data_IF_155100776079
#
_entry.id   IF_155100776079
#
_cell.length_a   1.000
_cell.length_b   1.000
_cell.length_c   1.000
_cell.angle_alpha   90.00
_cell.angle_beta   90.00
_cell.angle_gamma   90.00
#
_symmetry.space_group_name_H-M   'P 1'
#
loop_
_entity.id
_entity.type
_entity.pdbx_description
1 polymer ?
#
# COMPACT_ATOMS: atom_id res chain seq x y z
N UNK A 1 -4.13 -43.05 -2.85
CA UNK A 1 -4.20 -41.87 -3.23
C UNK A 1 -4.20 -41.36 -2.27
N UNK A 2 -4.65 -41.10 -1.19
CA UNK A 2 -5.06 -39.98 -0.28
C UNK A 2 -3.65 -39.99 0.44
N UNK A 3 -2.70 -40.67 1.16
CA UNK A 3 -1.45 -40.50 1.13
C UNK A 3 -0.63 -39.68 0.36
N UNK A 4 -0.66 -40.49 -1.12
CA UNK A 4 0.31 -39.85 -2.16
C UNK A 4 0.22 -38.01 -2.24
N UNK A 5 -1.16 -38.18 -2.17
CA UNK A 5 -1.91 -36.52 -2.28
C UNK A 5 -1.36 -35.84 -1.15
N UNK A 6 -1.57 -36.21 0.36
CA UNK A 6 -1.15 -35.76 1.45
C UNK A 6 0.44 -35.26 1.59
N UNK A 7 1.07 -36.36 1.04
CA UNK A 7 2.72 -35.85 0.97
C UNK A 7 2.82 -35.58 -0.22
N UNK A 8 2.53 -35.36 -1.44
CA UNK A 8 2.64 -33.88 -2.75
C UNK A 8 2.08 -32.52 -2.16
N UNK A 9 1.47 -32.44 -1.67
CA UNK A 9 0.72 -30.81 -0.57
C UNK A 9 1.97 -30.87 0.13
N UNK A 10 2.50 -31.64 0.95
CA UNK A 10 3.34 -31.32 2.24
C UNK A 10 4.64 -31.04 1.51
N UNK A 11 5.18 -31.54 0.47
CA UNK A 11 6.39 -31.50 -0.14
C UNK A 11 6.14 -30.24 -0.66
N UNK A 12 5.00 -29.66 -1.76
CA UNK A 12 4.90 -28.15 -2.22
C UNK A 12 4.95 -27.49 -0.91
N UNK A 13 4.20 -26.72 -0.03
CA UNK A 13 4.30 -26.60 1.22
C UNK A 13 5.81 -26.29 1.65
N UNK A 14 6.43 -27.26 2.44
CA UNK A 14 8.02 -27.21 2.33
C UNK A 14 8.55 -26.63 1.32
N UNK A 15 8.96 -26.91 0.20
CA UNK A 15 9.26 -26.43 -0.81
C UNK A 15 9.15 -24.57 -1.12
N UNK A 16 8.30 -24.05 -0.74
CA UNK A 16 7.66 -22.89 -1.16
C UNK A 16 8.02 -22.50 0.36
N UNK A 17 8.34 -22.49 1.52
CA UNK A 17 8.99 -22.48 2.92
C UNK A 17 10.28 -22.31 3.14
N UNK A 18 11.11 -23.09 2.18
CA UNK A 18 12.21 -23.37 2.00
C UNK A 18 12.82 -22.17 0.85
N UNK A 19 11.89 -22.25 -0.20
CA UNK A 19 12.37 -21.11 -0.83
C UNK A 19 12.32 -19.50 -0.34
N UNK A 20 11.29 -19.32 -0.18
CA UNK A 20 11.17 -17.98 0.90
C UNK A 20 12.11 -17.79 2.05
N UNK A 21 13.27 -18.59 3.05
CA UNK A 21 13.98 -18.20 3.68
C UNK A 21 14.89 -18.61 2.64
N UNK A 22 15.46 -19.45 1.73
CA UNK A 22 16.71 -19.16 0.67
C UNK A 22 16.54 -17.55 0.56
N UNK A 23 15.50 -17.05 0.19
CA UNK A 23 15.19 -15.41 -0.36
C UNK A 23 15.70 -14.68 0.57
N UNK A 24 15.22 -14.59 1.92
CA UNK A 24 15.58 -13.73 2.97
C UNK A 24 17.12 -14.26 3.19
N UNK A 25 17.68 -15.64 3.41
CA UNK A 25 18.95 -15.64 3.87
C UNK A 25 20.13 -14.86 3.14
N UNK A 26 19.24 -14.69 1.40
CA UNK A 26 20.39 -14.60 0.61
C UNK A 26 20.58 -13.06 0.68
N UNK A 27 18.92 -12.26 0.89
CA UNK A 27 18.98 -10.64 0.84
C UNK A 27 19.63 -10.20 2.68
N UNK A 28 19.71 -10.93 2.83
CA UNK A 28 20.50 -10.54 4.40
C UNK A 28 22.26 -10.98 4.56
N UNK A 29 22.62 -11.76 3.67
CA UNK A 29 23.85 -11.91 3.59
C UNK A 29 24.59 -11.24 2.58
N UNK A 30 23.60 -10.83 2.23
CA UNK A 30 24.14 -9.71 0.38
C UNK A 30 24.45 -8.48 0.84
N UNK A 31 23.33 -7.66 2.25
CA UNK A 31 22.79 -6.80 2.59
C UNK A 31 23.52 -6.18 3.85
N UNK A 32 23.70 -7.36 4.72
CA UNK A 32 24.34 -6.49 5.90
C UNK A 32 25.86 -6.58 6.26
N UNK A 33 26.42 -6.53 5.24
CA UNK A 33 28.02 -5.92 5.09
C UNK A 33 28.18 -4.49 4.99
N UNK A 34 27.17 -3.82 4.44
CA UNK A 34 26.97 -2.14 4.47
C UNK A 34 26.34 -1.60 5.64
N UNK A 35 25.23 -2.16 5.79
CA UNK A 35 24.62 -2.15 7.52
C UNK A 35 25.90 -1.83 8.70
N UNK A 36 26.62 -2.54 8.61
CA UNK A 36 27.52 -2.93 9.61
C UNK A 36 28.56 -1.71 8.93
N UNK A 37 29.27 -1.30 8.67
CA UNK A 37 29.87 -1.03 7.55
C UNK A 37 29.86 0.28 8.25
N UNK A 38 28.84 1.26 7.65
CA UNK A 38 28.00 2.69 7.91
C UNK A 38 27.43 2.85 9.38
N UNK A 39 27.24 1.78 9.75
CA UNK A 39 26.61 2.35 10.70
C UNK A 39 25.06 1.29 11.21
N UNK A 40 24.29 0.63 11.85
CA UNK A 40 22.72 0.18 11.51
C UNK A 40 21.84 1.61 11.93
N UNK A 41 22.23 2.42 12.56
CA UNK A 41 21.73 4.15 13.08
C UNK A 41 21.94 4.64 12.07
N UNK A 42 23.02 5.18 11.63
CA UNK A 42 23.60 6.14 11.11
C UNK A 42 22.41 5.51 9.21
N UNK A 43 22.70 4.43 8.76
CA UNK A 43 22.37 3.77 7.61
C UNK A 43 21.06 4.25 7.11
N UNK A 44 20.17 4.06 8.58
CA UNK A 44 18.48 4.12 8.90
C UNK A 44 18.02 5.33 9.10
N UNK A 45 18.60 6.52 9.39
CA UNK A 45 18.22 7.72 10.25
C UNK A 45 19.10 8.39 9.44
N UNK A 46 19.77 8.37 8.67
CA UNK A 46 20.83 9.29 7.58
C UNK A 46 19.85 9.87 6.55
N UNK A 47 20.02 11.32 6.12
CA UNK A 47 19.31 11.71 5.28
C UNK A 47 20.27 11.70 3.81
N UNK A 48 21.55 11.51 3.65
CA UNK A 48 22.25 11.52 2.02
C UNK A 48 22.44 10.51 1.73
N UNK A 49 21.79 10.17 0.47
CA UNK A 49 22.34 8.78 -0.58
C UNK A 49 23.43 9.83 -1.56
N UNK A 50 24.20 9.08 -1.65
CA UNK A 50 25.14 9.39 -2.48
C UNK A 50 26.39 8.41 -2.82
N UNK A 51 25.75 7.71 -3.95
CA UNK A 51 26.75 6.71 -4.54
C UNK A 51 27.92 6.61 -4.67
N UNK A 52 28.01 7.90 -5.35
CA UNK A 52 29.22 8.53 -5.95
C UNK A 52 30.78 8.74 -4.79
N UNK A 53 29.99 8.94 -3.30
CA UNK A 53 31.01 9.39 -2.36
C UNK A 53 30.93 8.29 -1.33
N UNK A 54 30.32 7.31 -1.65
CA UNK A 54 30.05 6.19 -0.76
C UNK A 54 29.29 6.35 0.37
N UNK A 55 28.19 7.29 0.17
CA UNK A 55 27.39 7.39 1.44
C UNK A 55 26.23 6.73 1.27
N UNK A 56 25.44 5.87 2.13
CA UNK A 56 24.54 5.10 1.98
C UNK A 56 23.44 5.40 3.24
N UNK A 57 22.17 6.69 3.30
CA UNK A 57 21.51 6.17 4.14
C UNK A 57 20.55 6.65 3.19
N UNK A 58 19.13 5.83 4.00
CA UNK A 58 17.69 5.50 3.40
C UNK A 58 16.96 6.19 4.22
N UNK A 59 16.95 7.19 4.94
CA UNK A 59 15.89 7.71 5.80
C UNK A 59 15.16 8.46 4.65
N UNK A 60 15.33 9.36 3.43
CA UNK A 60 14.46 9.75 2.80
C UNK A 60 13.56 9.11 1.82
N UNK A 61 14.24 7.82 1.78
CA UNK A 61 13.11 6.50 0.93
C UNK A 61 12.16 5.87 1.88
N UNK A 62 12.94 5.45 3.37
CA UNK A 62 11.50 5.17 4.58
C UNK A 62 10.50 6.26 4.44
N UNK A 63 10.57 7.32 4.30
CA UNK A 63 9.71 8.21 4.45
C UNK A 63 8.87 8.43 3.42
N UNK A 64 9.65 8.59 2.10
CA UNK A 64 8.51 8.43 0.38
C UNK A 64 7.43 7.39 0.41
N UNK A 65 8.72 6.21 1.15
CA UNK A 65 7.79 4.57 1.12
C UNK A 65 6.47 5.14 1.90
N UNK A 66 6.27 5.40 3.46
CA UNK A 66 5.45 5.44 3.90
C UNK A 66 4.37 6.51 4.05
N UNK A 67 4.55 7.91 3.39
CA UNK A 67 3.95 8.68 2.88
C UNK A 67 3.19 8.82 1.83
N UNK A 68 3.86 7.97 0.67
CA UNK A 68 2.71 7.97 -0.45
C UNK A 68 2.33 6.58 -0.30
N UNK A 69 2.38 5.52 0.91
CA UNK A 69 1.62 4.15 0.66
C UNK A 69 0.60 5.28 1.80
N UNK A 70 0.46 5.81 2.85
CA UNK A 70 -0.21 6.72 4.04
C UNK A 70 -1.72 7.29 2.46
N UNK A 71 -1.02 7.92 2.40
CA UNK A 71 -1.73 8.82 1.22
C UNK A 71 -2.95 8.14 0.44
N UNK A 72 -2.06 6.72 -0.05
CA UNK A 72 -2.76 6.18 -1.06
C UNK A 72 -4.05 5.05 -0.13
N UNK A 73 -3.75 4.67 1.04
CA UNK A 73 -4.51 4.30 1.64
C UNK A 73 -5.37 4.98 2.28
N UNK A 74 -5.18 6.82 2.61
CA UNK A 74 -6.30 7.59 2.96
C UNK A 74 -7.27 7.61 2.32
N UNK A 75 -7.06 7.38 1.15
CA UNK A 75 -7.91 7.90 -0.05
C UNK A 75 -8.92 6.21 -1.05
N UNK A 76 -8.01 4.97 -0.54
CA UNK A 76 -8.44 3.93 -0.88
C UNK A 76 -9.66 3.02 -0.28
N UNK A 77 -9.14 3.04 1.38
CA UNK A 77 -10.26 2.94 2.59
C UNK A 77 -11.65 3.20 2.37
N UNK A 78 -11.43 4.48 2.48
CA UNK A 78 -13.17 5.23 2.38
C UNK A 78 -13.90 5.05 1.10
N UNK A 79 -13.18 5.06 -0.04
CA UNK A 79 -13.85 4.80 -1.12
C UNK A 79 -13.85 3.08 -1.41
N UNK A 80 -13.65 2.29 -1.45
CA UNK A 80 -13.20 0.94 -1.42
C UNK A 80 -14.08 0.24 0.04
N UNK A 81 -14.07 0.64 1.09
CA UNK A 81 -15.26 0.51 1.47
C UNK A 81 -17.04 1.11 1.49
N UNK A 82 -16.92 1.98 0.91
CA UNK A 82 -18.24 2.93 0.24
C UNK A 82 -18.93 2.04 -0.82
N UNK A 83 -17.93 1.24 -1.83
CA UNK A 83 -18.04 0.67 -3.09
C UNK A 83 -18.41 -1.23 -2.64
N UNK A 84 -17.77 -1.43 -1.72
CA UNK A 84 -18.26 -2.68 -0.93
C UNK A 84 -19.66 -2.26 -0.50
N UNK A 85 -19.67 -1.47 0.36
CA UNK A 85 -21.12 -1.36 1.20
C UNK A 85 -22.39 -1.24 0.18
N UNK A 86 -21.81 -0.65 -1.17
CA UNK A 86 -22.80 -0.41 -2.24
C UNK A 86 -22.99 -1.83 -2.86
N UNK A 87 -21.92 -2.57 -3.08
CA UNK A 87 -22.13 -3.77 -3.95
C UNK A 87 -22.61 -4.92 -2.86
N UNK A 88 -22.74 -4.91 -1.76
CA UNK A 88 -22.75 -6.20 -0.89
C UNK A 88 -24.21 -5.64 -0.62
N UNK A 89 -24.88 -4.51 -0.01
CA UNK A 89 -25.91 -4.48 0.32
C UNK A 89 -27.07 -3.60 -0.28
N UNK A 90 -26.35 -2.86 -1.33
CA UNK A 90 -27.46 -1.99 -2.45
C UNK A 90 -27.99 -1.87 -3.38
N UNK A 91 -26.56 -2.74 -4.33
CA UNK A 91 -26.72 -2.76 -5.70
C UNK A 91 -27.59 -4.43 -5.81
N UNK A 92 -28.37 -3.92 -6.79
CA UNK A 92 -29.79 -5.19 -7.55
C UNK A 92 -28.77 -6.50 -8.27
N UNK A 93 -28.75 -7.67 -8.38
CA UNK A 93 -28.26 -9.26 -8.44
C UNK A 93 -27.66 -8.29 -10.14
N UNK A 94 -28.19 -7.70 -10.67
CA UNK A 94 -27.64 -7.18 -11.91
C UNK A 94 -26.90 -5.93 -12.17
N UNK A 95 -26.82 -5.21 -11.49
CA UNK A 95 -25.34 -4.19 -11.30
C UNK A 95 -24.24 -4.78 -10.58
N UNK A 96 -24.37 -5.83 -9.89
CA UNK A 96 -23.76 -6.24 -8.93
C UNK A 96 -22.85 -7.61 -9.83
N UNK A 97 -23.65 -8.70 -10.74
CA UNK A 97 -23.01 -9.52 -11.83
C UNK A 97 -22.09 -8.50 -12.71
N UNK A 98 -22.13 -7.24 -13.09
CA UNK A 98 -21.42 -6.87 -14.18
C UNK A 98 -20.13 -5.84 -13.25
N UNK A 99 -20.58 -5.42 -11.92
CA UNK A 99 -19.51 -4.41 -11.12
C UNK A 99 -18.49 -5.28 -10.86
N UNK A 100 -18.96 -6.55 -10.43
CA UNK A 100 -17.51 -7.14 -9.67
C UNK A 100 -16.43 -7.91 -10.37
N UNK A 101 -17.27 -8.31 -11.58
CA UNK A 101 -16.05 -8.89 -12.79
C UNK A 101 -14.87 -7.61 -13.12
N UNK A 102 -16.19 -6.36 -13.19
CA UNK A 102 -15.45 -5.24 -13.53
C UNK A 102 -13.81 -4.78 -12.65
N UNK A 103 -14.48 -4.45 -11.71
CA UNK A 103 -13.68 -5.02 -10.41
C UNK A 103 -12.14 -5.30 -10.33
N UNK A 104 -13.01 -7.07 -10.70
CA UNK A 104 -11.42 -7.97 -10.75
C UNK A 104 -10.60 -7.90 -11.60
N UNK A 105 -11.44 -7.66 -12.86
CA UNK A 105 -10.33 -7.20 -14.34
C UNK A 105 -8.88 -5.64 -13.61
N UNK A 106 -9.79 -4.47 -13.26
CA UNK A 106 -8.86 -3.83 -12.62
C UNK A 106 -7.89 -4.32 -11.93
N UNK A 107 -7.75 -5.76 -11.14
CA UNK A 107 -6.83 -5.75 -10.21
C UNK A 107 -5.81 -7.04 -10.73
N UNK A 108 -6.05 -7.02 -12.27
CA UNK A 108 -5.53 -7.80 -13.29
C UNK A 108 -4.41 -7.11 -14.28
N UNK A 109 -4.86 -5.62 -14.33
CA UNK A 109 -3.83 -4.84 -14.91
C UNK A 109 -2.28 -4.75 -14.34
N UNK A 110 -1.24 -4.94 -15.52
CA UNK A 110 0.19 -4.92 -15.04
C UNK A 110 -0.28 -3.05 -14.64
N UNK A 111 0.86 -3.45 -13.47
CA UNK A 111 1.36 -1.63 -12.70
C UNK A 111 2.07 -0.95 -13.78
N UNK A 112 2.79 -1.52 -14.55
CA UNK A 112 3.39 -0.79 -15.68
C UNK A 112 2.49 -0.18 -16.18
N UNK A 113 1.10 -0.48 -16.24
CA UNK A 113 0.08 0.06 -17.42
C UNK A 113 -0.26 1.01 -16.65
N UNK A 114 -0.77 1.01 -14.94
CA UNK A 114 -1.58 2.30 -14.37
C UNK A 114 -0.15 3.18 -14.20
N UNK A 115 1.37 2.74 -14.04
CA UNK A 115 2.68 3.97 -14.11
C UNK A 115 2.55 4.92 -15.59
N UNK A 116 1.95 4.10 -16.68
CA UNK A 116 2.40 4.88 -17.61
C UNK A 116 0.96 5.89 -18.24
N UNK A 117 -0.25 5.23 -18.06
CA UNK A 117 -1.43 6.39 -17.16
C UNK A 117 -0.95 7.35 -16.50
N UNK A 118 -0.34 7.12 -15.21
CA UNK A 118 -0.21 8.42 -14.02
C UNK A 118 0.88 9.22 -14.69
N UNK A 119 1.89 8.37 -15.67
CA UNK A 119 2.89 9.57 -16.45
C UNK A 119 2.18 10.51 -17.62
N UNK A 120 1.63 9.60 -18.32
CA UNK A 120 0.94 10.13 -19.57
C UNK A 120 -0.02 11.73 -18.94
N UNK A 121 -0.98 10.98 -18.03
CA UNK A 121 -2.23 11.79 -17.91
C UNK A 121 -2.37 12.89 -16.34
N UNK A 122 -2.09 11.56 -15.20
CA UNK A 122 -2.31 12.13 -13.90
C UNK A 122 -1.05 13.16 -13.68
N UNK A 123 0.24 12.82 -14.14
CA UNK A 123 1.43 13.78 -13.52
C UNK A 123 1.10 15.23 -14.37
N UNK A 124 1.10 15.34 -15.48
CA UNK A 124 -0.04 16.43 -16.55
C UNK A 124 -0.69 17.46 -16.17
N UNK A 125 -1.82 16.47 -15.88
CA UNK A 125 -3.19 16.99 -15.06
C UNK A 125 -2.81 17.95 -13.64
N UNK A 126 -2.02 17.36 -13.10
CA UNK A 126 -1.27 17.69 -11.51
C UNK A 126 -0.43 19.02 -11.67
N UNK A 127 0.03 18.77 -12.53
CA UNK A 127 0.89 20.27 -12.78
C UNK A 127 0.32 21.17 -13.30
N UNK A 128 -0.77 20.95 -14.66
CA UNK A 128 -1.19 22.01 -15.13
C UNK A 128 -2.52 22.87 -14.55
N UNK A 129 -3.36 21.91 -13.61
CA UNK A 129 -4.27 22.04 -12.70
C UNK A 129 -4.30 22.29 -11.07
N UNK A 130 -3.63 21.61 -10.46
CA UNK A 130 -3.41 21.07 -9.34
C UNK A 130 -2.79 21.69 -8.84
N UNK A 131 -1.43 22.15 -9.38
CA UNK A 131 -0.21 23.00 -8.52
C UNK A 131 -0.81 24.68 -8.82
N UNK A 132 -1.43 25.24 -9.89
CA UNK A 132 -1.86 26.04 -9.85
C UNK A 132 -2.90 26.67 -8.81
N UNK A 133 -3.80 25.70 -9.10
CA UNK A 133 -5.06 25.83 -7.87
C UNK A 133 -4.21 25.70 -6.87
N UNK A 134 -3.31 25.24 -6.38
CA UNK A 134 -3.01 25.10 -4.63
C UNK A 134 -2.07 26.25 -4.17
N UNK A 135 -1.64 26.44 -5.60
CA UNK A 135 -0.32 28.08 -5.37
C UNK A 135 -1.53 29.25 -5.42
N UNK A 136 -2.55 29.34 -5.89
CA UNK A 136 -3.45 30.52 -6.03
C UNK A 136 -4.45 30.53 -4.93
N UNK A 137 -5.31 29.32 -4.53
CA UNK A 137 -5.96 29.19 -3.30
C UNK A 137 -5.64 28.77 -2.35
N UNK A 138 -4.75 27.68 -1.84
CA UNK A 138 -4.39 26.83 -0.87
C UNK A 138 -2.87 27.78 0.02
N UNK A 139 -2.21 28.14 -1.00
CA UNK A 139 -1.22 28.24 -0.53
C UNK A 139 -0.82 29.77 0.66
N UNK A 140 -1.97 30.38 0.83
CA UNK A 140 -2.30 31.26 1.83
C UNK A 140 -2.65 30.84 2.94
N UNK A 141 -2.73 29.56 3.05
CA UNK A 141 -3.95 29.32 4.39
C UNK A 141 -2.53 28.58 5.23
N UNK A 142 -2.21 28.77 6.34
CA UNK A 142 -1.27 28.50 7.11
C UNK A 142 -1.35 26.85 7.42
N UNK A 143 -0.22 26.24 7.65
CA UNK A 143 -0.18 24.87 7.84
C UNK A 143 -0.67 24.02 6.53
N UNK A 144 -2.11 24.07 5.55
CA UNK A 144 -2.55 23.20 4.66
C UNK A 144 -1.38 24.23 3.40
N UNK A 145 -1.24 24.59 2.97
CA UNK A 145 0.02 25.68 1.98
C UNK A 145 0.78 24.57 2.06
N UNK A 146 1.80 24.59 3.29
CA UNK A 146 3.22 23.91 3.54
C UNK A 146 2.87 22.21 3.28
N UNK A 147 1.93 21.76 4.10
CA UNK A 147 1.01 20.12 4.07
C UNK A 147 1.42 19.99 2.03
N UNK A 148 0.35 20.50 1.33
CA UNK A 148 0.04 20.27 0.22
C UNK A 148 1.19 20.41 -0.94
N UNK A 149 2.00 21.61 -0.23
CA UNK A 149 3.28 22.53 -1.46
C UNK A 149 2.11 23.50 -2.46
N UNK A 150 3.33 24.19 -3.02
CA UNK A 150 2.26 25.40 -4.11
C UNK A 150 3.38 25.30 -4.90
N UNK A 151 4.34 24.38 -5.26
CA UNK A 151 5.51 24.36 -6.35
C UNK A 151 6.09 22.79 -6.83
N UNK A 152 5.66 22.44 -8.08
CA UNK A 152 5.92 21.34 -8.68
C UNK A 152 6.18 21.10 -9.70
N UNK A 153 6.59 20.03 -10.22
CA UNK A 153 5.92 19.47 -11.59
C UNK A 153 4.98 18.77 -12.28
N UNK A 154 4.27 18.51 -11.25
CA UNK A 154 3.00 17.55 -11.10
C UNK A 154 3.96 15.86 -10.66
N UNK A 155 5.28 15.68 -10.75
CA UNK A 155 5.34 14.43 -10.26
C UNK A 155 5.72 14.72 -8.73
N UNK A 156 5.60 13.62 -7.73
CA UNK A 156 5.68 13.40 -6.18
C UNK A 156 4.54 12.70 -5.71
N UNK A 157 4.69 12.99 -4.15
CA UNK A 157 3.91 11.94 -3.34
C UNK A 157 2.54 12.27 -3.71
N UNK A 158 1.67 13.28 -4.77
CA UNK A 158 0.26 13.32 -4.63
C UNK A 158 0.08 12.34 -5.83
N UNK A 159 0.69 12.23 -6.89
CA UNK A 159 0.75 11.35 -7.99
C UNK A 159 0.53 9.80 -7.09
N UNK A 160 1.79 9.06 -7.01
CA UNK A 160 2.15 8.60 -6.63
C UNK A 160 0.80 8.08 -5.55
N UNK A 161 0.61 8.62 -4.11
CA UNK A 161 -0.51 8.39 -3.78
C UNK A 161 -1.92 7.68 -4.59
N UNK A 162 -2.52 8.39 -5.76
CA UNK A 162 -3.76 8.56 -6.18
C UNK A 162 -3.36 7.29 -7.22
N UNK A 163 -2.28 7.19 -7.75
CA UNK A 163 -2.07 5.52 -8.77
C UNK A 163 -1.98 4.63 -7.54
N UNK A 164 -1.29 4.90 -6.79
CA UNK A 164 -1.02 3.38 -5.62
C UNK A 164 -2.62 3.51 -5.30
N UNK A 165 -3.80 4.20 -4.86
CA UNK A 165 -4.87 4.34 -4.10
C UNK A 165 -5.69 3.25 -5.50
N UNK A 166 -5.92 3.96 -6.46
CA UNK A 166 -6.38 2.75 -7.62
C UNK A 166 -6.20 1.46 -8.01
N UNK A 167 -4.99 1.29 -7.71
CA UNK A 167 -4.23 -0.13 -7.38
C UNK A 167 -4.85 -1.00 -6.62
N UNK A 168 -5.01 -0.23 -5.19
CA UNK A 168 -5.33 -1.38 -4.04
C UNK A 168 -6.61 -1.07 -4.12
N UNK A 169 -7.31 0.16 -4.75
CA UNK A 169 -9.24 -0.58 -4.45
C UNK A 169 -9.65 -1.88 -4.46
N UNK A 170 -9.45 -2.22 -5.71
CA UNK A 170 -10.05 -3.92 -6.19
C UNK A 170 -9.54 -4.83 -4.97
N UNK A 171 -8.63 -4.56 -4.68
CA UNK A 171 -8.36 -5.62 -3.23
C UNK A 171 -8.97 -5.17 -2.30
N UNK A 172 -9.07 -4.07 -1.70
CA UNK A 172 -9.78 -3.55 -0.62
C UNK A 172 -11.42 -4.04 -0.95
N UNK A 173 -12.04 -3.85 -2.06
CA UNK A 173 -13.45 -3.82 -2.28
C UNK A 173 -13.68 -5.17 -2.21
N UNK A 174 -12.77 -5.94 -2.80
CA UNK A 174 -13.39 -7.68 -3.02
C UNK A 174 -13.28 -7.53 -1.41
N UNK A 175 -12.39 -8.42 -0.54
CA UNK A 175 -12.15 -8.36 0.48
C UNK A 175 -12.79 -7.91 1.99
N UNK A 176 -13.86 -6.38 1.16
CA UNK A 176 -14.66 -5.56 2.65
C UNK A 176 -16.05 -6.36 1.80
N UNK A 177 -16.19 -6.68 0.72
CA UNK A 177 -17.81 -7.15 0.00
C UNK A 177 -17.71 -8.64 0.74
N UNK A 178 -17.18 -9.34 0.19
CA UNK A 178 -16.85 -10.37 0.88
C UNK A 178 -17.08 -10.61 2.55
N UNK A 179 -16.44 -10.28 3.12
CA UNK A 179 -16.94 -9.81 4.77
C UNK A 179 -18.06 -9.19 5.15
N UNK A 180 -18.61 -8.58 4.07
CA UNK A 180 -19.92 -7.86 4.52
C UNK A 180 -21.06 -8.40 4.11
N UNK A 181 -20.95 -9.85 3.50
CA UNK A 181 -21.65 -10.62 3.21
C UNK A 181 -21.68 -11.96 4.35
N UNK A 182 -20.54 -12.27 5.10
CA UNK A 182 -20.66 -13.30 5.24
C UNK A 182 -20.92 -12.81 6.74
N UNK A 183 -21.73 -11.73 6.81
CA UNK A 183 -22.24 -11.45 8.54
C UNK A 183 -23.96 -12.09 7.78
N UNK A 184 -24.23 -13.25 9.15
CA UNK A 184 -25.73 -13.64 8.95
C UNK A 184 -26.72 -13.07 8.90
N UNK A 185 -27.51 -13.44 7.98
CA UNK A 185 -28.84 -12.74 7.48
C UNK A 185 -29.94 -12.46 8.98
N UNK A 186 -29.83 -13.07 10.04
CA UNK A 186 -30.55 -12.92 11.09
C UNK A 186 -30.11 -11.82 11.50
N UNK A 187 -29.13 -11.27 11.59
CA UNK A 187 -29.03 -10.52 12.09
C UNK A 187 -29.40 -8.79 11.53
N UNK A 188 -29.25 -8.93 10.20
CA UNK A 188 -29.75 -7.91 9.18
C UNK A 188 -31.46 -8.11 8.86
N UNK A 189 -32.40 -9.33 9.42
CA UNK A 189 -33.60 -9.18 9.27
C UNK A 189 -34.30 -9.19 10.39
N UNK A 190 -33.26 -9.23 11.96
CA UNK A 190 -33.75 -8.69 13.11
C UNK A 190 -33.79 -7.30 13.71
N UNK A 191 -32.54 -6.40 12.89
CA UNK A 191 -32.67 -4.99 12.72
C UNK A 191 -33.85 -4.84 12.51
N UNK A 192 -33.93 -5.11 11.18
CA UNK A 192 -34.71 -4.20 10.26
C UNK A 192 -36.24 -4.68 11.17
N UNK A 193 -36.31 -5.81 11.53
CA UNK A 193 -38.03 -5.78 12.52
C UNK A 193 -37.90 -5.12 13.78
N UNK A 194 -36.79 -4.98 14.34
CA UNK A 194 -36.28 -3.83 15.63
C UNK A 194 -37.21 -2.21 14.62
N UNK A 195 -37.38 -1.92 13.40
CA UNK A 195 -37.49 -0.89 12.52
C UNK A 195 -36.68 0.03 12.67
N UNK A 196 -35.08 -0.82 12.43
CA UNK A 196 -34.22 0.02 12.00
C UNK A 196 -34.13 0.58 10.50
N UNK A 197 -33.81 1.38 10.37
CA UNK A 197 -33.55 1.40 8.30
C UNK A 197 -32.24 1.20 7.85
N UNK A 198 -32.32 1.03 6.02
CA UNK A 198 -31.67 0.05 5.70
C UNK A 198 -30.16 0.73 6.11
N UNK A 199 -30.08 1.60 5.81
CA UNK A 199 -28.43 2.76 6.26
C UNK A 199 -28.16 2.35 8.22
N UNK A 200 -28.88 2.62 9.18
CA UNK A 200 -29.07 2.01 10.71
C UNK A 200 -28.47 0.58 10.57
N UNK A 201 -29.09 -0.25 9.61
CA UNK A 201 -28.51 -1.80 9.92
C UNK A 201 -27.39 -1.80 8.88
N UNK A 202 -26.74 -1.30 7.87
CA UNK A 202 -25.35 -1.52 7.27
C UNK A 202 -24.36 -0.92 8.57
N UNK A 203 -24.28 0.44 8.58
CA UNK A 203 -23.35 1.03 9.40
C UNK A 203 -23.51 0.48 11.15
N UNK A 204 -24.59 0.32 11.87
CA UNK A 204 -24.89 -0.08 13.12
C UNK A 204 -24.65 -1.12 13.36
N UNK A 205 -24.75 -2.78 12.42
CA UNK A 205 -24.80 -3.78 12.48
C UNK A 205 -23.74 -4.46 11.67
N UNK A 206 -24.11 -4.37 10.57
CA UNK A 206 -23.37 -5.00 9.33
C UNK A 206 -21.73 -4.82 9.27
N UNK A 207 -21.76 -3.49 9.19
CA UNK A 207 -19.85 -2.77 9.05
C UNK A 207 -19.65 -3.36 10.47
N UNK A 208 -19.76 -3.20 11.42
CA UNK A 208 -19.59 -3.23 12.69
C UNK A 208 -19.13 -5.17 12.91
N UNK A 209 -19.91 -5.89 12.45
CA UNK A 209 -19.62 -7.13 12.70
C UNK A 209 -18.33 -7.82 11.58
N UNK A 210 -18.58 -6.96 10.07
CA UNK A 210 -17.97 -7.44 9.31
C UNK A 210 -16.37 -6.75 9.67
N UNK A 211 -15.93 -5.59 10.78
CA UNK A 211 -14.82 -4.65 10.89
C UNK A 211 -13.60 -5.63 10.85
N UNK A 212 -13.63 -7.18 11.27
CA UNK A 212 -12.34 -7.67 11.38
C UNK A 212 -12.10 -8.42 9.86
N UNK A 213 -12.78 -8.61 8.97
CA UNK A 213 -12.27 -8.70 7.54
C UNK A 213 -12.14 -7.66 6.58
N UNK A 214 -13.16 -6.40 7.20
CA UNK A 214 -12.98 -5.18 6.53
C UNK A 214 -10.99 -4.79 6.63
N UNK A 215 -10.99 -4.84 8.19
CA UNK A 215 -9.47 -4.54 8.81
C UNK A 215 -8.63 -5.22 7.60
N UNK A 216 -9.30 -6.56 7.60
CA UNK A 216 -7.91 -7.64 6.86
C UNK A 216 -7.63 -7.18 5.19
N UNK A 217 -8.34 -6.71 4.75
CA UNK A 217 -8.70 -5.86 3.09
C UNK A 217 -8.16 -5.00 3.33
N UNK A 218 -7.82 -3.85 4.21
CA UNK A 218 -6.88 -2.70 4.35
C UNK A 218 -5.75 -2.98 4.59
N UNK A 219 -5.28 -4.13 5.12
CA UNK A 219 -4.01 -4.77 5.98
C UNK A 219 -3.21 -5.08 4.34
N UNK A 220 -4.02 -6.28 3.67
CA UNK A 220 -3.76 -6.74 2.34
C UNK A 220 -3.29 -5.70 1.34
N UNK A 221 -4.11 -4.78 1.11
CA UNK A 221 -4.10 -3.36 0.27
C UNK A 221 -2.52 -2.37 0.98
N UNK A 222 -2.41 -2.40 1.99
CA UNK A 222 -1.14 -1.79 1.94
C UNK A 222 -0.31 -2.46 2.12
N UNK A 223 0.26 -4.04 2.17
CA UNK A 223 1.24 -4.96 1.45
C UNK A 223 1.42 -4.59 0.41
N UNK A 224 0.67 -4.42 -0.66
CA UNK A 224 0.84 -4.38 -2.37
C UNK A 224 1.08 -2.94 -2.20
N UNK A 225 0.52 -2.15 -1.86
CA UNK A 225 0.88 -0.47 -1.54
C UNK A 225 2.44 -0.17 -1.24
N UNK A 226 3.25 -0.93 -0.01
CA UNK A 226 4.63 -0.91 0.17
C UNK A 226 5.25 -1.57 -0.69
N UNK A 227 4.86 -2.55 -1.61
CA UNK A 227 5.45 -3.33 -2.44
C UNK A 227 5.60 -3.00 -3.62
N UNK A 228 4.86 -1.69 -4.21
CA UNK A 228 4.63 -1.76 -5.27
C UNK A 228 5.96 -0.70 -6.09
N UNK A 229 6.36 -1.33 -7.16
CA UNK A 229 7.39 -0.54 -7.47
C UNK A 229 7.56 0.28 -8.70
N UNK A 230 6.59 -0.48 -10.09
CA UNK A 230 6.99 0.42 -11.19
C UNK A 230 5.78 1.05 -11.64
N UNK A 231 4.87 1.32 -11.24
CA UNK A 231 3.79 2.46 -11.06
C UNK A 231 4.45 4.03 -10.48
N UNK A 232 5.16 3.48 -8.81
CA UNK A 232 5.14 4.77 -8.59
C UNK A 232 6.94 5.37 -8.85
N UNK A 233 8.00 4.50 -9.19
CA UNK A 233 8.71 4.64 -9.74
C UNK A 233 8.58 5.71 -11.14
N UNK A 234 7.47 5.69 -11.37
CA UNK A 234 7.23 6.14 -12.99
C UNK A 234 6.41 7.51 -12.70
N UNK A 235 6.28 7.50 -11.37
CA UNK A 235 5.36 9.02 -11.00
C UNK A 235 5.53 9.52 -10.09
N UNK A 236 6.17 9.20 -8.65
CA UNK A 236 7.07 10.06 -7.76
C UNK A 236 8.11 11.03 -7.78
N UNK A 237 8.64 10.87 -9.18
CA UNK A 237 9.83 11.57 -9.45
C UNK A 237 11.42 11.34 -9.24
N UNK A 238 11.55 10.30 -8.28
CA UNK A 238 12.87 9.52 -7.88
C UNK A 238 13.30 10.79 -6.97
N UNK A 239 13.28 11.83 -6.27
CA UNK A 239 14.16 12.51 -5.61
C UNK A 239 14.58 11.66 -4.35
N UNK A 240 15.94 11.78 -3.95
CA UNK A 240 15.84 11.14 -2.67
C UNK A 240 16.09 12.10 -1.52
N UNK A 241 15.54 13.36 -1.81
CA UNK A 241 15.29 14.23 -0.42
C UNK A 241 13.96 13.84 0.16
N UNK A 242 13.95 14.14 1.50
CA UNK A 242 13.23 13.72 2.28
C UNK A 242 11.65 15.16 1.54
N UNK A 243 10.49 13.92 1.39
CA UNK A 243 9.20 14.74 1.21
C UNK A 243 8.66 15.83 2.26
N UNK A 244 8.47 17.34 1.84
CA UNK A 244 8.33 18.09 2.41
C UNK A 244 6.77 18.30 2.63
N UNK A 245 5.83 17.74 1.47
CA UNK A 245 4.76 18.26 1.25
C UNK A 245 4.02 17.13 -0.13
N UNK A 246 2.87 17.19 -0.38
CA UNK A 246 1.98 16.12 -0.92
C UNK A 246 2.51 16.32 -2.63
N UNK A 247 3.11 17.54 -3.20
CA UNK A 247 3.20 17.81 -4.31
C UNK A 247 5.11 17.67 -4.58
N UNK A 248 5.63 17.53 -3.54
CA UNK A 248 7.03 17.31 -3.48
C UNK A 248 7.50 15.90 -4.20
N UNK A 249 8.39 15.35 -5.11
CA UNK A 249 8.76 14.28 -5.32
C UNK A 249 9.22 13.40 -4.44
N UNK A 250 8.98 11.91 -4.33
CA UNK A 250 9.70 10.90 -3.04
C UNK A 250 10.34 9.85 -4.16
N UNK A 251 11.37 9.00 -3.38
CA UNK A 251 11.66 8.12 -4.11
C UNK A 251 11.46 7.06 -3.11
N UNK A 252 10.20 5.84 -3.00
CA UNK A 252 10.24 5.08 -2.41
C UNK A 252 11.83 4.06 -2.44
N UNK A 253 11.41 3.40 -1.51
CA UNK A 253 12.74 1.87 -1.43
C UNK A 253 12.63 1.19 -2.41
N UNK A 254 11.07 0.58 -2.87
CA UNK A 254 11.43 -0.30 -4.05
C UNK A 254 11.91 0.02 -5.68
N UNK A 255 11.17 1.37 -5.28
CA UNK A 255 11.91 2.12 -6.49
C UNK A 255 13.15 3.03 -6.45
N UNK A 256 14.01 3.01 -5.20
CA UNK A 256 15.15 2.97 -5.36
C UNK A 256 16.26 1.78 -6.07
N UNK A 257 15.49 0.57 -5.25
CA UNK A 257 16.21 -0.65 -5.62
C UNK A 257 16.41 -0.58 -7.03
N UNK A 258 14.61 -0.53 -7.90
CA UNK A 258 14.65 -0.86 -9.02
C UNK A 258 15.11 0.17 -10.27
N UNK A 259 15.61 1.27 -10.03
CA UNK A 259 15.65 2.50 -10.74
C UNK A 259 17.46 2.27 -10.68
N UNK A 260 17.93 1.88 -9.64
CA UNK A 260 19.54 1.59 -10.04
C UNK A 260 20.30 0.33 -9.71
N UNK A 261 19.53 -0.80 -9.82
CA UNK A 261 20.21 -2.04 -9.70
C UNK A 261 20.92 -2.37 -11.23
N UNK A 262 20.16 -1.43 -12.24
CA UNK A 262 21.35 -1.98 -13.82
C UNK A 262 22.24 -1.22 -13.61
N UNK A 263 22.55 -0.16 -12.87
CA UNK A 263 23.94 0.38 -13.27
C UNK A 263 25.05 0.78 -11.73
N UNK A 264 24.32 -0.22 -10.57
CA UNK A 264 25.01 -0.34 -8.85
C UNK A 264 26.30 -1.49 -9.28
N UNK A 265 27.00 -1.14 -8.65
CA UNK A 265 27.89 -2.13 -8.43
C UNK A 265 28.73 -2.13 -7.14
N UNK A 266 29.68 -3.00 -6.86
CA UNK A 266 30.63 -3.19 -5.66
C UNK A 266 29.41 -2.79 -4.37
N UNK A 267 29.83 -2.31 -3.69
CA UNK A 267 28.97 -1.27 -2.69
C UNK A 267 27.75 -1.03 -2.36
N UNK A 268 27.75 -0.20 -4.03
CA UNK A 268 26.06 -0.35 -3.94
C UNK A 268 25.41 -0.84 -4.36
N UNK A 269 25.82 -1.89 -5.03
CA UNK A 269 24.78 -2.87 -4.94
C UNK A 269 24.15 -3.79 -3.55
N UNK A 270 25.08 -3.96 -2.90
CA UNK A 270 25.33 -4.15 -1.58
C UNK A 270 24.76 -3.42 -0.60
N UNK A 271 24.37 -2.13 -1.01
CA UNK A 271 23.41 -1.08 -0.42
C UNK A 271 21.93 -1.52 -0.68
N UNK A 272 21.48 -1.75 -2.29
CA UNK A 272 20.14 -2.09 -2.63
C UNK A 272 19.82 -3.35 -2.04
N UNK A 273 20.71 -4.00 -1.47
CA UNK A 273 19.71 -5.21 -0.96
C UNK A 273 19.82 -4.93 0.42
N UNK A 274 20.81 -4.18 1.04
CA UNK A 274 20.49 -3.23 2.46
C UNK A 274 18.71 -2.73 3.04
N UNK A 275 18.58 -1.61 1.31
CA UNK A 275 17.02 -1.36 1.22
C UNK A 275 16.32 -2.56 1.39
N UNK A 276 16.17 -3.56 0.60
CA UNK A 276 15.36 -4.41 0.63
C UNK A 276 15.32 -5.67 1.99
N UNK A 277 16.71 -5.51 3.26
CA UNK A 277 16.44 -6.13 4.13
C UNK A 277 15.68 -4.84 5.34
N UNK A 278 15.58 -3.73 4.48
CA UNK A 278 15.25 -2.50 5.96
C UNK A 278 13.37 -2.78 4.96
N UNK A 279 13.11 -3.32 4.07
CA UNK A 279 12.00 -3.00 3.55
C UNK A 279 11.01 -4.14 3.81
N UNK A 280 12.02 -5.25 4.31
CA UNK A 280 11.25 -6.61 4.71
C UNK A 280 10.80 -6.29 6.16
N UNK A 281 11.71 -5.28 6.77
CA UNK A 281 11.63 -5.79 8.28
C UNK A 281 10.71 -4.61 8.63
N UNK A 282 9.99 -3.58 7.58
CA UNK A 282 9.11 -2.83 7.89
C UNK A 282 7.99 -3.23 7.30
N UNK A 283 7.82 -4.14 6.40
CA UNK A 283 6.68 -5.04 6.24
C UNK A 283 6.27 -5.86 7.50
N UNK A 284 7.28 -6.91 7.90
CA UNK A 284 7.28 -7.58 8.83
C UNK A 284 6.67 -6.72 9.94
N UNK A 285 6.72 -5.80 10.26
CA UNK A 285 7.00 -4.67 11.79
C UNK A 285 5.44 -4.33 11.69
N UNK A 286 5.08 -3.93 10.60
CA UNK A 286 3.83 -3.91 10.09
C UNK A 286 2.29 -4.48 10.50
N UNK A 287 2.88 -6.03 9.80
CA UNK A 287 1.84 -6.38 9.84
C UNK A 287 1.73 -7.34 10.98
N UNK A 288 2.85 -7.69 11.50
CA UNK A 288 2.77 -7.93 13.60
C UNK A 288 2.16 -6.81 13.97
N UNK A 289 2.31 -5.61 13.82
CA UNK A 289 1.59 -3.86 14.56
C UNK A 289 -0.16 -4.35 14.44
N UNK A 290 -0.72 -4.92 13.08
CA UNK A 290 -1.96 -4.80 12.78
C UNK A 290 -2.43 -5.96 13.57
N UNK A 291 -1.49 -7.42 13.09
CA UNK A 291 -1.91 -8.80 14.00
C UNK A 291 -2.24 -8.30 15.46
N UNK A 292 -1.37 -7.68 16.08
CA UNK A 292 -1.66 -7.51 17.90
C UNK A 292 -2.46 -6.87 17.38
N UNK A 293 -2.89 -5.85 16.98
CA UNK A 293 -3.81 -4.57 17.42
C UNK A 293 -5.09 -5.41 17.29
N UNK A 294 -5.29 -6.20 15.68
CA UNK A 294 -6.79 -7.31 15.93
C UNK A 294 -6.82 -7.91 17.01
N UNK A 295 -5.89 -8.76 17.27
CA UNK A 295 -6.04 -9.70 18.55
C UNK A 295 -6.77 -9.17 19.62
N UNK A 296 -6.37 -8.12 20.19
CA UNK A 296 -7.19 -7.32 20.66
C UNK A 296 -8.58 -7.20 21.40
N UNK A 297 -9.30 -6.50 20.11
CA UNK A 297 -10.57 -6.39 19.56
C UNK A 297 -11.45 -7.58 19.35
N UNK A 298 -10.93 -8.47 18.87
CA UNK A 298 -11.38 -10.11 18.72
C UNK A 298 -11.70 -10.40 20.55
N UNK A 299 -10.69 -10.69 21.50
CA UNK A 299 -11.03 -10.86 22.81
C UNK A 299 -12.04 -10.08 23.91
N UNK A 300 -12.11 -8.54 23.17
CA UNK A 300 -12.90 -7.90 23.80
C UNK A 300 -14.71 -8.37 23.18
N UNK A 301 -14.90 -8.65 22.35
CA UNK A 301 -15.63 -9.05 21.17
C UNK A 301 -16.28 -10.46 21.87
N UNK A 302 -15.69 -11.36 22.42
CA UNK A 302 -16.23 -12.50 23.12
C UNK A 302 -16.52 -12.74 24.52
N UNK A 303 -16.18 -11.36 25.58
CA UNK A 303 -16.71 -11.35 26.35
C UNK A 303 -18.17 -10.81 26.36
#
# INVERSE_FOLDING_TARGET
VEKIIESSLLLCALSCILTIFLIILFIITQGMPIILKEGPVDFVTGTTWDPYNDIYNIFPMIVGTFVVTLLSLVIAIPLGLGCAMLIAEIAPHQVRSIIRPAIETLAAIPSVIYGLFGLIVLVPFIRDNVVPFAHDYIGWIPLVGGLVGTQGNGFGVLAGGIILAIMILPTIISISEDSLRAVPRELREGSLAMGATKWQMITGIVTPAALSGIVAGAVLGMGRAIGETMAVLMVCGNSTIIPTSLLSMARPMTSAIALEWNYASGDHQVALFAIGIVLLAVIMILNLVIYLANRKKLNFARM
#
